data_IF_806997585254
#
_entry.id   IF_806997585254
#
_cell.length_a   1.000
_cell.length_b   1.000
_cell.length_c   1.000
_cell.angle_alpha   90.00
_cell.angle_beta   90.00
_cell.angle_gamma   90.00
#
_symmetry.space_group_name_H-M   'P 1'
#
loop_
_entity.id
_entity.type
_entity.pdbx_description
1 polymer ?
#
# COMPACT_ATOMS: atom_id res chain seq x y z
N UNK A 1 18.46 24.35 -7.37
CA UNK A 1 16.88 24.40 -7.90
C UNK A 1 16.59 23.29 -7.00
N UNK A 2 15.65 23.31 -6.12
CA UNK A 2 15.19 22.42 -5.08
C UNK A 2 13.82 22.06 -5.63
N UNK A 3 13.47 20.80 -6.36
CA UNK A 3 12.20 20.22 -6.65
C UNK A 3 11.76 19.59 -5.75
N UNK A 4 11.11 19.97 -4.92
CA UNK A 4 10.63 19.11 -3.64
C UNK A 4 8.62 19.47 -4.42
N UNK A 5 8.54 18.24 -4.33
CA UNK A 5 7.14 18.08 -5.15
C UNK A 5 5.95 18.27 -4.31
N UNK A 6 4.89 19.20 -4.42
CA UNK A 6 4.25 19.55 -3.62
C UNK A 6 3.31 18.65 -2.71
N UNK A 7 3.19 17.00 -3.43
CA UNK A 7 2.41 15.77 -3.29
C UNK A 7 3.22 15.09 -1.69
N UNK A 8 4.38 15.14 -1.56
CA UNK A 8 4.88 14.43 -0.54
C UNK A 8 4.38 14.85 1.00
N UNK A 9 3.46 14.00 1.24
CA UNK A 9 2.92 14.09 3.09
C UNK A 9 3.72 14.32 3.91
N UNK A 10 4.71 15.40 4.11
CA UNK A 10 5.63 15.35 5.35
C UNK A 10 5.15 14.43 6.18
N UNK A 11 6.04 13.37 6.67
CA UNK A 11 5.67 12.65 7.77
C UNK A 11 5.81 13.37 8.91
N UNK A 12 4.65 13.93 9.51
CA UNK A 12 4.71 14.14 11.00
C UNK A 12 5.94 13.68 11.82
N UNK A 13 6.49 14.62 12.44
CA UNK A 13 7.47 14.26 13.67
C UNK A 13 6.65 13.36 14.78
N UNK A 14 7.52 12.87 15.47
CA UNK A 14 6.93 12.11 16.89
C UNK A 14 5.79 12.47 17.68
N UNK A 15 6.92 13.74 17.58
CA UNK A 15 5.96 15.07 18.89
C UNK A 15 4.31 15.69 18.21
N UNK A 16 4.89 15.85 17.06
CA UNK A 16 3.44 16.27 16.15
C UNK A 16 2.11 14.99 16.34
N UNK A 17 2.52 13.83 15.68
CA UNK A 17 2.05 12.45 16.10
C UNK A 17 0.96 12.42 17.48
N UNK A 18 2.14 12.79 18.32
CA UNK A 18 1.60 12.78 20.09
C UNK A 18 0.71 14.02 20.14
N UNK A 19 1.04 14.92 19.48
CA UNK A 19 0.13 16.24 19.97
C UNK A 19 -1.29 16.24 19.84
N UNK A 20 -1.03 15.42 17.77
CA UNK A 20 -2.81 15.27 17.08
C UNK A 20 -3.08 13.99 17.71
N UNK A 21 -2.46 12.74 18.56
CA UNK A 21 -3.24 11.66 19.23
C UNK A 21 -3.78 12.71 20.72
N UNK A 22 -3.29 13.35 21.18
CA UNK A 22 -3.69 14.07 22.76
C UNK A 22 -5.19 14.43 22.05
N UNK A 23 -4.79 15.58 21.80
CA UNK A 23 -6.13 16.58 20.79
C UNK A 23 -7.51 15.80 20.73
N UNK A 24 -7.25 14.88 19.67
CA UNK A 24 -8.46 13.52 19.53
C UNK A 24 -8.72 12.88 20.70
N UNK A 25 -8.21 12.64 21.69
CA UNK A 25 -8.26 12.14 22.43
C UNK A 25 -9.07 12.79 23.87
N UNK A 26 -8.65 13.95 23.40
CA UNK A 26 -10.08 14.95 24.54
C UNK A 26 -11.04 15.37 23.40
N UNK A 27 -10.74 15.65 22.24
CA UNK A 27 -12.16 15.54 21.15
C UNK A 27 -12.98 14.22 21.40
N UNK A 28 -12.58 13.09 21.44
CA UNK A 28 -13.47 11.76 22.21
C UNK A 28 -13.51 11.94 23.39
N UNK A 29 -13.21 12.43 24.24
CA UNK A 29 -13.63 12.34 25.96
C UNK A 29 -14.78 12.90 26.24
N UNK A 30 -14.82 14.77 25.30
CA UNK A 30 -15.76 15.58 25.20
C UNK A 30 -16.80 14.93 24.70
N UNK A 31 -16.45 14.40 23.29
CA UNK A 31 -18.15 13.78 22.87
C UNK A 31 -18.88 12.75 23.77
N UNK A 32 -18.09 11.77 24.64
CA UNK A 32 -18.43 11.04 25.18
C UNK A 32 -19.53 11.34 25.99
N UNK A 33 -18.89 12.38 26.88
CA UNK A 33 -19.84 13.63 27.95
C UNK A 33 -20.81 13.71 27.47
N UNK A 34 -20.88 14.21 26.14
CA UNK A 34 -21.89 14.99 25.05
C UNK A 34 -23.09 14.00 25.08
N UNK A 35 -22.53 12.66 24.52
CA UNK A 35 -23.64 11.54 24.73
C UNK A 35 -24.33 10.83 25.41
N UNK A 36 -23.31 10.54 26.64
CA UNK A 36 -24.04 10.65 27.49
C UNK A 36 -25.11 11.32 28.59
N UNK A 37 -24.55 12.79 27.69
CA UNK A 37 -26.04 13.64 28.49
C UNK A 37 -27.40 13.90 27.52
N UNK A 38 -27.32 12.93 26.88
CA UNK A 38 -28.10 12.86 25.66
C UNK A 38 -27.98 14.17 24.53
N UNK A 39 -26.76 14.83 24.55
CA UNK A 39 -26.22 15.53 23.44
C UNK A 39 -26.30 15.25 22.22
N UNK A 40 -27.58 15.36 21.02
CA UNK A 40 -27.16 14.50 19.90
C UNK A 40 -26.50 15.35 19.22
N UNK A 41 -25.59 13.70 18.43
CA UNK A 41 -24.56 14.73 17.43
C UNK A 41 -24.74 15.91 16.30
N UNK A 42 -24.35 17.21 16.74
CA UNK A 42 -24.11 17.63 15.57
C UNK A 42 -23.79 17.78 14.30
N UNK A 43 -24.06 18.44 13.32
CA UNK A 43 -23.83 18.18 11.85
C UNK A 43 -22.53 18.80 11.27
N UNK A 44 -21.75 19.31 12.41
CA UNK A 44 -20.01 19.81 11.90
C UNK A 44 -19.60 18.66 12.47
N UNK A 45 -20.06 17.46 13.57
CA UNK A 45 -19.25 15.99 13.90
C UNK A 45 -19.81 15.54 12.48
N UNK A 46 -20.91 15.00 11.97
CA UNK A 46 -20.96 14.45 10.95
C UNK A 46 -20.26 14.65 9.56
N UNK A 47 -20.40 15.97 9.17
CA UNK A 47 -19.61 16.23 7.97
C UNK A 47 -18.35 16.36 8.20
N UNK A 48 -17.52 16.12 9.60
CA UNK A 48 -15.92 16.03 9.95
C UNK A 48 -15.89 14.73 9.82
N UNK A 49 -16.45 13.43 10.10
CA UNK A 49 -16.97 12.17 9.97
C UNK A 49 -16.56 11.70 8.48
N UNK A 50 -17.50 12.55 7.70
CA UNK A 50 -17.56 12.14 6.36
C UNK A 50 -16.35 12.05 5.76
N UNK A 51 -16.00 13.90 6.18
CA UNK A 51 -13.89 14.13 5.31
C UNK A 51 -13.16 12.70 5.77
N UNK A 52 -13.47 12.47 6.98
CA UNK A 52 -12.24 11.34 7.45
C UNK A 52 -12.59 9.79 6.91
N UNK A 53 -13.43 9.78 6.68
CA UNK A 53 -14.03 8.52 5.71
C UNK A 53 -13.59 8.65 3.97
N UNK A 54 -13.86 10.18 3.59
CA UNK A 54 -13.04 10.11 2.14
C UNK A 54 -11.84 10.18 2.29
N UNK A 55 -10.86 11.25 3.00
CA UNK A 55 -9.73 10.82 3.55
C UNK A 55 -8.74 9.11 4.04
N UNK A 56 -9.96 8.60 4.76
CA UNK A 56 -8.93 7.50 4.43
C UNK A 56 -9.30 6.55 3.51
N UNK A 57 -10.32 6.82 2.73
CA UNK A 57 -10.27 5.83 1.18
C UNK A 57 -9.75 6.49 0.54
N UNK A 58 -9.21 7.84 -0.11
CA UNK A 58 -7.82 8.23 -0.70
C UNK A 58 -6.50 7.97 0.05
N UNK A 59 -5.97 7.13 1.27
CA UNK A 59 -5.01 7.11 1.37
C UNK A 59 -5.02 6.06 1.36
N UNK A 60 -6.29 4.81 1.21
CA UNK A 60 -6.23 3.47 0.88
C UNK A 60 -6.16 3.40 -0.56
N UNK A 61 -6.57 3.31 -1.16
CA UNK A 61 -6.41 3.49 -2.91
C UNK A 61 -4.48 4.01 -3.02
N UNK A 62 -4.52 4.98 -2.71
CA UNK A 62 -2.71 5.41 -3.50
C UNK A 62 -2.32 3.98 -2.38
N UNK A 63 -2.42 3.38 -0.92
CA UNK A 63 -1.72 2.51 -0.79
C UNK A 63 -1.67 1.17 -1.84
N UNK A 64 -2.77 0.99 -2.27
CA UNK A 64 -3.22 -0.67 -2.95
C UNK A 64 -2.58 -0.41 -4.34
N UNK A 65 -2.64 0.83 -5.06
CA UNK A 65 -1.62 1.22 -5.71
C UNK A 65 -0.26 0.98 -5.61
N UNK A 66 0.31 1.40 -4.78
CA UNK A 66 2.17 1.82 -4.69
C UNK A 66 2.02 0.48 -4.17
N UNK A 67 1.29 -0.95 -3.47
CA UNK A 67 1.72 -2.06 -3.38
C UNK A 67 2.10 -2.65 -4.89
N UNK A 68 0.58 -2.65 -5.75
CA UNK A 68 0.57 -2.67 -6.93
C UNK A 68 2.14 -2.80 -7.37
N UNK A 69 2.29 -1.16 -8.22
CA UNK A 69 3.70 -0.77 -8.53
C UNK A 69 4.51 -1.73 -7.83
N UNK A 70 4.79 -1.33 -6.63
CA UNK A 70 5.79 -2.95 -6.33
C UNK A 70 6.21 -4.15 -6.37
N UNK A 71 4.84 -4.26 -6.33
CA UNK A 71 4.70 -6.20 -6.38
C UNK A 71 4.96 -5.78 -8.40
N UNK A 72 5.15 -4.87 -9.22
CA UNK A 72 5.00 -5.47 -11.19
C UNK A 72 6.73 -4.87 -10.95
N UNK A 73 7.42 -4.02 -9.53
CA UNK A 73 8.53 -3.86 -10.07
C UNK A 73 9.79 -5.66 -9.97
N UNK A 74 9.03 -5.88 -8.58
CA UNK A 74 9.24 -7.26 -8.46
C UNK A 74 9.42 -8.52 -9.13
N UNK A 75 8.39 -7.88 -9.69
CA UNK A 75 7.50 -9.12 -11.07
C UNK A 75 9.01 -9.13 -12.27
N UNK A 76 9.41 -7.60 -12.11
CA UNK A 76 10.20 -7.59 -13.55
C UNK A 76 11.81 -8.19 -12.84
N UNK A 77 11.94 -7.68 -11.64
CA UNK A 77 12.88 -8.02 -11.36
C UNK A 77 13.78 -9.91 -11.22
N UNK A 78 12.53 -10.54 -10.68
CA UNK A 78 12.07 -12.03 -11.09
C UNK A 78 12.69 -12.34 -12.57
N UNK A 79 11.66 -11.99 -13.33
CA UNK A 79 11.96 -12.26 -14.76
C UNK A 79 13.64 -11.88 -15.06
N UNK A 80 14.07 -10.59 -15.22
CA UNK A 80 15.23 -10.85 -15.65
C UNK A 80 16.04 -11.49 -14.96
N UNK A 81 16.26 -11.94 -13.33
CA UNK A 81 16.80 -13.17 -12.55
C UNK A 81 17.13 -14.47 -13.64
N UNK A 82 15.24 -14.95 -13.88
CA UNK A 82 15.16 -16.43 -14.39
C UNK A 82 15.88 -16.14 -15.89
N UNK A 83 16.12 -14.93 -16.30
CA UNK A 83 16.66 -14.91 -18.53
C UNK A 83 17.75 -15.27 -17.68
N UNK A 84 18.94 -14.58 -17.12
CA UNK A 84 19.84 -14.59 -16.64
C UNK A 84 20.66 -15.61 -16.41
N UNK A 85 20.08 -16.39 -15.35
CA UNK A 85 20.03 -17.84 -15.11
C UNK A 85 19.77 -19.01 -16.50
N UNK A 86 18.67 -18.82 -17.16
CA UNK A 86 18.54 -19.32 -18.23
C UNK A 86 19.45 -19.23 -19.35
N UNK A 87 20.02 -18.04 -19.24
CA UNK A 87 21.18 -18.36 -20.21
C UNK A 87 22.19 -18.43 -19.75
N UNK A 88 22.70 -18.55 -18.40
CA UNK A 88 24.62 -19.12 -17.62
C UNK A 88 23.80 -20.82 -17.83
N UNK A 89 22.30 -21.19 -18.19
CA UNK A 89 22.50 -22.62 -18.27
C UNK A 89 22.94 -22.86 -19.65
N UNK A 90 22.35 -22.33 -20.57
CA UNK A 90 22.75 -22.29 -21.94
C UNK A 90 24.40 -22.33 -22.75
N UNK A 91 25.24 -21.93 -21.70
CA UNK A 91 26.90 -21.41 -21.24
C UNK A 91 27.37 -22.63 -20.79
N UNK A 92 27.04 -23.17 -19.54
CA UNK A 92 27.68 -24.26 -18.21
C UNK A 92 27.74 -25.52 -19.51
N UNK A 93 28.65 -25.31 -19.49
CA UNK A 93 30.01 -26.87 -20.49
C UNK A 93 30.26 -27.65 -19.51
N UNK A 94 30.01 -27.46 -18.01
CA UNK A 94 30.49 -28.23 -16.88
C UNK A 94 29.42 -28.87 -16.15
N UNK A 95 28.12 -29.07 -16.46
CA UNK A 95 26.77 -29.36 -16.38
C UNK A 95 26.27 -28.82 -15.09
N UNK A 96 26.66 -27.66 -14.64
CA UNK A 96 25.83 -27.10 -13.48
C UNK A 96 24.74 -26.00 -14.94
N UNK A 97 24.25 -26.68 -15.87
CA UNK A 97 22.93 -25.94 -16.16
C UNK A 97 21.69 -26.08 -15.79
N UNK A 98 21.47 -27.49 -15.39
CA UNK A 98 20.40 -27.99 -14.65
C UNK A 98 20.12 -27.29 -13.27
N UNK A 99 21.36 -26.74 -12.10
CA UNK A 99 21.03 -25.85 -11.15
C UNK A 99 20.15 -24.39 -11.38
N UNK A 100 20.83 -24.08 -13.12
CA UNK A 100 20.47 -22.53 -13.07
C UNK A 100 19.30 -22.70 -13.70
N UNK A 101 18.70 -23.43 -14.36
CA UNK A 101 17.28 -24.23 -14.76
C UNK A 101 16.39 -23.95 -13.80
N UNK A 102 16.32 -24.33 -12.52
CA UNK A 102 15.51 -24.62 -11.86
C UNK A 102 15.71 -23.70 -11.18
N UNK A 103 17.01 -22.56 -10.89
CA UNK A 103 16.82 -21.14 -10.32
C UNK A 103 15.88 -20.11 -11.10
N UNK A 104 16.23 -20.87 -12.44
CA UNK A 104 15.38 -19.77 -13.63
C UNK A 104 13.81 -20.16 -13.34
N UNK A 105 13.49 -21.45 -13.25
CA UNK A 105 11.87 -21.57 -12.75
C UNK A 105 11.46 -21.16 -11.46
N UNK A 106 12.25 -21.29 -10.60
CA UNK A 106 12.13 -20.65 -8.60
C UNK A 106 11.54 -18.73 -9.14
N UNK A 107 12.09 -18.55 -9.81
CA UNK A 107 12.35 -17.12 -10.45
C UNK A 107 10.97 -16.86 -11.37
N UNK A 108 10.54 -17.54 -11.77
CA UNK A 108 9.18 -17.26 -12.72
C UNK A 108 8.34 -17.69 -12.15
N UNK A 109 8.64 -19.02 -11.14
CA UNK A 109 7.50 -18.70 -9.82
C UNK A 109 6.85 -17.58 -9.47
N UNK A 110 8.19 -17.22 -8.62
CA UNK A 110 8.22 -16.17 -7.99
C UNK A 110 7.16 -14.85 -8.33
N UNK A 111 7.89 -14.93 -9.48
CA UNK A 111 7.14 -13.53 -10.66
C UNK A 111 5.64 -13.44 -10.78
N UNK A 112 5.46 -15.12 -10.51
CA UNK A 112 3.74 -15.28 -10.75
C UNK A 112 3.05 -14.87 -9.72
N UNK A 113 3.82 -15.15 -8.60
CA UNK A 113 3.27 -15.07 -7.13
C UNK A 113 3.23 -13.38 -6.91
N UNK A 114 3.91 -12.57 -7.33
CA UNK A 114 3.89 -11.08 -7.74
C UNK A 114 3.13 -10.40 -8.48
N UNK A 115 3.04 -11.39 -9.68
CA UNK A 115 1.73 -10.78 -10.32
C UNK A 115 0.21 -11.26 -10.26
N UNK A 116 0.36 -12.49 -9.12
CA UNK A 116 -1.59 -12.24 -8.78
C UNK A 116 -1.56 -11.45 -7.39
N UNK A 117 -0.36 -11.27 -6.52
CA UNK A 117 -0.25 -10.39 -5.59
C UNK A 117 -0.61 -8.74 -5.80
N UNK A 118 0.35 -8.30 -7.43
CA UNK A 118 -0.31 -7.00 -7.86
C UNK A 118 -2.28 -7.28 -8.46
N UNK A 119 -2.83 -8.15 -8.81
CA UNK A 119 -3.87 -8.13 -9.25
C UNK A 119 -4.76 -7.96 -7.88
N UNK A 120 -4.61 -8.77 -6.88
CA UNK A 120 -5.09 -8.91 -5.47
C UNK A 120 -5.00 -7.16 -5.23
N UNK A 121 -4.01 -6.37 -5.10
CA UNK A 121 -4.12 -5.11 -4.84
C UNK A 121 -4.94 -4.14 -5.81
N UNK A 122 -5.21 -4.64 -7.03
CA UNK A 122 -6.05 -3.93 -7.90
C UNK A 122 -7.54 -4.31 -7.56
N UNK A 123 -7.71 -5.02 -7.34
CA UNK A 123 -9.32 -5.59 -7.12
C UNK A 123 -9.56 -5.48 -5.74
N UNK A 124 -9.05 -4.96 -4.25
CA UNK A 124 -8.97 -4.27 -2.99
C UNK A 124 -9.42 -3.25 -3.57
N UNK A 125 -8.64 -2.14 -4.62
CA UNK A 125 -8.63 -0.68 -5.01
C UNK A 125 -10.04 -0.88 -5.52
N UNK A 126 -10.65 -1.16 -6.63
CA UNK A 126 -11.77 -1.44 -6.62
C UNK A 126 -13.26 -1.88 -6.00
N UNK A 127 -12.95 -2.30 -5.17
CA UNK A 127 -13.37 -2.43 -4.26
C UNK A 127 -13.93 -1.73 -3.25
N UNK A 128 -12.69 -1.04 -3.12
CA UNK A 128 -12.81 0.49 -2.38
C UNK A 128 -13.47 1.74 -3.01
N UNK A 129 -13.63 1.54 -4.40
CA UNK A 129 -14.08 2.04 -5.31
C UNK A 129 -15.43 1.62 -5.66
N UNK A 130 -15.75 0.41 -5.50
CA UNK A 130 -17.63 0.14 -5.02
C UNK A 130 -18.20 0.83 -3.84
N UNK A 131 -17.23 0.60 -2.75
CA UNK A 131 -17.77 0.87 -1.58
C UNK A 131 -18.57 2.55 -1.27
N UNK A 132 -18.20 3.07 -1.98
CA UNK A 132 -18.39 4.41 -2.03
C UNK A 132 -19.38 5.53 -3.25
N UNK A 133 -19.66 3.92 -3.74
CA UNK A 133 -20.70 4.39 -5.00
C UNK A 133 -21.98 3.99 -4.63
#
# INVERSE_FOLDING_TARGET
MSTTNPNESVPYSAEERAGLARTRAEELRRRRADLEHGVSVDSQAVAQARKRAEQSLDRARRAHRAAADRHREAERAHMRAAAAHEQAALLAGDGNGEAHQDAAEHHREEARRHEAARLSELEREEEDFRRES
#
